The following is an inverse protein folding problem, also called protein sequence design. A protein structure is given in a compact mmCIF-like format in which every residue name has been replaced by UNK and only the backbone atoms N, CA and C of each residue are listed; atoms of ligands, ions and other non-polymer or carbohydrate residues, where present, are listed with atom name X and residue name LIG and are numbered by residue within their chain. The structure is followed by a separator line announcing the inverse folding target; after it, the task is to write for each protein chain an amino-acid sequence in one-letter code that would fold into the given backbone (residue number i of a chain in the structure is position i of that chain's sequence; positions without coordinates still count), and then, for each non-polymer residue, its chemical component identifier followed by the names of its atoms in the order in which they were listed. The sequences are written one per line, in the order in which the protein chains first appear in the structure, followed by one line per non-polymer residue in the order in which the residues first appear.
data_IF_794009463237
#
_entry.id   IF_794009463237
#
_cell.length_a   1.000
_cell.length_b   1.000
_cell.length_c   1.000
_cell.angle_alpha   90.00
_cell.angle_beta   90.00
_cell.angle_gamma   90.00
#
_symmetry.space_group_name_H-M   'P 1'
#
loop_
_entity.id
_entity.type
_entity.pdbx_description
1 polymer ?
#
# COMPACT_ATOMS: atom_id res chain seq x y z
N UNK A 1 19.96 -17.65 -52.81
CA UNK A 1 19.25 -17.35 -51.87
C UNK A 1 18.85 -18.44 -50.55
N UNK A 2 19.14 -17.40 -49.95
CA UNK A 2 19.04 -18.22 -48.29
C UNK A 2 18.66 -16.81 -47.61
N UNK A 3 17.15 -16.70 -46.94
CA UNK A 3 17.31 -15.69 -45.75
C UNK A 3 16.61 -16.85 -44.66
N UNK A 4 17.63 -16.69 -44.18
CA UNK A 4 16.80 -17.94 -42.62
C UNK A 4 16.86 -17.17 -41.54
N UNK A 5 15.53 -16.57 -40.66
CA UNK A 5 15.16 -16.56 -39.74
C UNK A 5 15.59 -16.44 -38.56
N UNK A 6 15.63 -14.61 -38.32
CA UNK A 6 16.17 -14.62 -37.12
C UNK A 6 14.92 -13.64 -36.23
N UNK A 7 13.91 -13.87 -35.97
CA UNK A 7 13.03 -12.59 -35.31
C UNK A 7 11.54 -13.57 -34.93
N UNK A 8 12.13 -14.21 -33.46
CA UNK A 8 11.13 -14.49 -32.48
C UNK A 8 11.78 -14.62 -31.09
N UNK A 9 12.53 -13.81 -30.27
CA UNK A 9 13.27 -14.11 -28.93
C UNK A 9 13.01 -12.41 -28.51
N UNK A 10 12.19 -11.52 -28.40
CA UNK A 10 12.59 -10.43 -27.78
C UNK A 10 11.18 -10.39 -26.72
N UNK A 11 10.21 -11.15 -26.93
CA UNK A 11 8.81 -10.25 -26.56
C UNK A 11 8.29 -11.64 -25.05
N UNK A 12 9.15 -12.56 -24.82
CA UNK A 12 9.54 -12.90 -23.07
C UNK A 12 10.05 -12.75 -21.73
N UNK A 13 11.09 -11.84 -22.13
CA UNK A 13 12.04 -10.54 -21.16
C UNK A 13 11.26 -10.02 -20.25
N UNK A 14 10.15 -9.27 -20.81
CA UNK A 14 9.24 -8.28 -20.19
C UNK A 14 8.04 -8.84 -18.96
N UNK A 15 7.54 -10.19 -18.95
CA UNK A 15 6.86 -10.33 -18.27
C UNK A 15 7.01 -10.94 -16.79
N UNK A 16 8.71 -11.08 -16.65
CA UNK A 16 8.88 -11.21 -15.63
C UNK A 16 9.71 -10.19 -14.50
N UNK A 17 9.34 -9.08 -14.53
CA UNK A 17 9.66 -7.97 -13.43
C UNK A 17 8.34 -7.44 -12.38
N UNK A 18 7.16 -7.91 -12.58
CA UNK A 18 6.53 -7.75 -11.43
C UNK A 18 6.59 -8.43 -10.33
N UNK A 19 7.24 -8.49 -9.56
CA UNK A 19 7.19 -9.03 -8.34
C UNK A 19 6.42 -8.66 -7.37
N UNK A 20 5.93 -8.22 -7.12
CA UNK A 20 4.71 -7.25 -5.88
C UNK A 20 3.57 -6.84 -6.52
N UNK A 21 2.45 -6.95 -5.72
CA UNK A 21 0.96 -6.87 -5.99
C UNK A 21 0.71 -5.15 -6.17
N UNK A 22 0.01 -5.07 -6.58
CA UNK A 22 -0.77 -3.76 -6.80
C UNK A 22 -1.81 -3.55 -7.53
N UNK A 23 -2.98 -2.75 -6.95
CA UNK A 23 -4.24 -2.53 -7.26
C UNK A 23 -4.10 -2.10 -8.43
N UNK A 24 -5.47 -2.98 -9.15
CA UNK A 24 -5.62 -3.46 -10.66
C UNK A 24 -6.63 -2.84 -10.79
N UNK A 25 -7.75 -2.93 -10.56
CA UNK A 25 -9.15 -2.53 -10.18
C UNK A 25 -9.85 -2.21 -8.81
N UNK A 26 -10.33 -0.64 -9.15
CA UNK A 26 -9.83 0.45 -10.05
C UNK A 26 -8.99 0.76 -10.38
N UNK A 27 -8.23 1.27 -11.65
CA UNK A 27 -7.19 1.76 -11.71
C UNK A 27 -6.22 2.45 -10.75
N UNK A 28 -5.41 2.05 -10.28
CA UNK A 28 -4.43 3.10 -9.41
C UNK A 28 -4.09 4.33 -9.65
N UNK A 29 -4.06 5.49 -8.55
CA UNK A 29 -4.20 6.77 -9.18
C UNK A 29 -2.36 7.02 -9.34
N UNK A 30 -1.80 6.34 -9.09
CA UNK A 30 -0.45 7.11 -9.04
C UNK A 30 0.66 5.70 -8.58
N UNK A 31 1.21 5.71 -9.84
CA UNK A 31 2.81 4.42 -9.86
C UNK A 31 3.44 5.07 -11.26
N UNK A 32 3.62 5.85 -11.42
CA UNK A 32 4.52 6.33 -12.82
C UNK A 32 5.93 6.92 -12.22
N UNK A 33 6.28 7.01 -10.86
CA UNK A 33 7.69 6.88 -9.94
C UNK A 33 7.92 5.58 -9.89
N UNK A 34 7.02 4.53 -9.47
CA UNK A 34 7.38 3.53 -8.77
C UNK A 34 7.16 2.05 -9.55
N UNK A 35 6.66 2.18 -10.73
CA UNK A 35 6.45 1.31 -11.91
C UNK A 35 5.04 -0.01 -11.40
N UNK A 36 4.27 0.84 -10.42
CA UNK A 36 3.16 0.11 -9.83
C UNK A 36 3.39 -0.39 -8.86
N UNK A 37 3.94 -0.32 -8.11
CA UNK A 37 4.37 -0.76 -6.66
C UNK A 37 4.81 0.38 -5.90
N UNK A 38 4.04 0.41 -4.64
CA UNK A 38 4.32 1.20 -3.40
C UNK A 38 4.64 0.24 -2.03
N UNK A 39 5.88 0.31 -1.79
CA UNK A 39 5.85 -0.99 -0.79
C UNK A 39 6.31 0.03 0.53
N UNK A 40 5.98 -0.21 1.99
CA UNK A 40 6.82 0.29 3.06
C UNK A 40 8.56 0.06 3.52
N UNK A 41 8.50 -1.28 2.83
CA UNK A 41 10.05 -1.54 2.92
C UNK A 41 10.75 -1.22 1.83
N UNK A 42 9.90 -0.16 0.63
CA UNK A 42 10.87 0.62 -0.56
C UNK A 42 10.94 1.88 0.23
N UNK A 43 10.26 2.08 0.79
CA UNK A 43 10.21 3.70 1.55
C UNK A 43 9.31 4.43 1.28
N UNK A 44 8.19 3.92 0.90
CA UNK A 44 6.40 4.25 0.71
C UNK A 44 6.32 4.62 2.15
N UNK A 45 5.54 5.53 2.50
CA UNK A 45 4.67 6.20 3.81
C UNK A 45 3.09 5.49 4.12
N UNK A 46 2.82 5.72 2.66
CA UNK A 46 0.87 5.49 2.50
C UNK A 46 0.40 6.55 2.61
N UNK A 47 -0.59 6.78 2.81
CA UNK A 47 -1.78 5.80 2.99
C UNK A 47 -1.91 5.29 1.41
N UNK A 48 -1.30 5.67 0.46
CA UNK A 48 -2.09 5.69 -0.65
C UNK A 48 -0.46 5.65 -1.57
N UNK A 49 -0.70 5.08 -2.64
CA UNK A 49 0.77 4.86 -3.14
C UNK A 49 1.40 5.77 -3.83
N UNK A 50 0.46 6.96 -3.92
CA UNK A 50 0.89 7.77 -4.43
C UNK A 50 0.39 9.46 -3.54
N UNK A 51 1.15 10.50 -3.32
CA UNK A 51 0.20 11.76 -2.78
C UNK A 51 -0.56 12.42 -3.71
N UNK A 52 -2.38 12.83 -2.90
CA UNK A 52 -3.09 13.23 -4.06
C UNK A 52 -2.69 14.38 -4.85
N UNK A 53 -1.71 15.28 -4.05
CA UNK A 53 -1.32 16.26 -5.13
C UNK A 53 -0.69 15.62 -6.74
N UNK A 54 -0.08 14.68 -6.84
CA UNK A 54 0.18 13.66 -7.88
C UNK A 54 -0.77 13.30 -8.90
N UNK A 55 -2.26 13.03 -8.07
CA UNK A 55 -3.36 12.41 -8.45
C UNK A 55 -3.71 13.12 -10.01
N UNK A 56 -4.11 11.88 -11.04
CA UNK A 56 -4.05 12.57 -12.16
C UNK A 56 -5.81 12.70 -12.49
N UNK A 57 -6.59 12.57 -11.32
CA UNK A 57 -7.70 13.19 -10.80
C UNK A 57 -7.68 14.39 -10.85
N UNK A 58 -6.66 15.07 -10.72
CA UNK A 58 -6.70 16.65 -10.48
C UNK A 58 -6.63 16.99 -12.07
N UNK A 59 -6.65 16.72 -12.96
CA UNK A 59 -6.97 16.97 -14.47
C UNK A 59 -8.08 17.22 -14.90
N UNK A 60 -8.39 18.29 -15.61
CA UNK A 60 -9.48 17.97 -16.07
C UNK A 60 -9.59 17.24 -17.93
N UNK A 61 -8.47 16.53 -18.12
CA UNK A 61 -8.38 15.79 -19.22
C UNK A 61 -8.28 14.40 -18.97
N UNK A 62 -8.33 14.19 -17.59
CA UNK A 62 -8.31 12.57 -17.26
C UNK A 62 -9.70 12.33 -17.04
N UNK A 63 -10.56 10.99 -18.09
CA UNK A 63 -12.28 10.79 -17.67
C UNK A 63 -12.02 10.33 -16.03
N UNK A 64 -13.46 10.78 -15.53
CA UNK A 64 -13.47 10.28 -14.44
C UNK A 64 -14.82 9.23 -14.42
N UNK A 65 -14.25 8.25 -13.40
CA UNK A 65 -14.82 7.35 -13.29
C UNK A 65 -16.21 7.25 -12.54
N UNK A 66 -17.21 7.57 -12.44
CA UNK A 66 -18.68 7.69 -11.50
C UNK A 66 -18.90 6.08 -11.14
N UNK A 67 -19.41 6.17 -9.92
CA UNK A 67 -19.98 4.65 -9.31
C UNK A 67 -21.02 5.23 -8.43
N UNK A 68 -21.75 4.84 -8.01
CA UNK A 68 -23.12 4.71 -7.03
C UNK A 68 -23.18 4.56 -5.65
N UNK A 69 -24.15 4.98 -5.10
CA UNK A 69 -24.34 4.39 -3.31
C UNK A 69 -24.88 3.13 -3.51
N UNK A 70 -24.47 2.31 -2.84
CA UNK A 70 -24.97 1.04 -2.81
C UNK A 70 -24.40 0.10 -3.88
N UNK A 71 -23.68 0.02 -4.56
CA UNK A 71 -22.92 -0.40 -5.98
C UNK A 71 -22.25 -1.22 -4.99
N UNK A 72 -21.75 -2.67 -5.70
CA UNK A 72 -20.80 -3.74 -5.91
C UNK A 72 -19.72 -3.36 -6.67
N UNK A 73 -18.59 -2.37 -5.88
CA UNK A 73 -17.24 -2.41 -6.58
C UNK A 73 -16.84 -3.09 -6.46
N UNK A 74 -15.88 -4.03 -7.59
CA UNK A 74 -15.07 -4.77 -8.05
C UNK A 74 -13.84 -4.09 -7.70
N UNK A 75 -12.64 -5.01 -6.76
CA UNK A 75 -11.74 -4.35 -6.13
C UNK A 75 -10.69 -6.09 -6.39
N UNK A 76 -9.45 -5.36 -7.48
CA UNK A 76 -8.82 -6.60 -7.68
C UNK A 76 -7.64 -6.51 -7.35
N UNK A 77 -6.59 -7.42 -7.77
CA UNK A 77 -5.17 -6.87 -8.25
C UNK A 77 -4.31 -8.79 -8.12
N UNK A 78 -3.22 -8.35 -8.55
CA UNK A 78 -2.67 -9.94 -8.93
C UNK A 78 -2.19 -10.57 -8.10
N UNK A 79 -2.05 -11.88 -7.65
CA UNK A 79 -1.23 -12.49 -6.80
C UNK A 79 0.40 -12.13 -6.62
N UNK A 80 0.97 -12.43 -7.96
CA UNK A 80 2.52 -12.71 -8.35
C UNK A 80 3.08 -13.69 -7.11
N UNK A 81 4.49 -13.12 -7.16
CA UNK A 81 5.28 -14.00 -6.45
C UNK A 81 5.48 -14.62 -5.13
N UNK A 82 4.43 -13.99 -4.42
CA UNK A 82 4.25 -13.81 -2.75
C UNK A 82 3.05 -14.19 -2.01
N UNK A 83 2.74 -15.03 -1.55
CA UNK A 83 1.48 -16.02 -0.62
C UNK A 83 0.95 -14.95 0.38
N UNK A 84 0.21 -15.20 0.80
CA UNK A 84 -0.86 -14.87 2.07
C UNK A 84 -0.72 -13.37 2.32
N UNK A 85 -1.32 -12.96 3.58
CA UNK A 85 -1.45 -11.92 4.23
C UNK A 85 -2.98 -11.35 3.85
N UNK A 86 -3.33 -10.37 4.48
CA UNK A 86 -4.79 -9.69 4.57
C UNK A 86 -4.84 -8.44 3.19
N UNK A 87 -5.82 -8.23 3.11
CA UNK A 87 -6.44 -6.97 2.39
C UNK A 87 -7.31 -5.96 3.11
N UNK A 88 -7.24 -4.05 3.31
CA UNK A 88 -8.20 -3.66 3.78
C UNK A 88 -8.13 -3.07 2.75
N UNK A 89 -9.79 -2.51 2.93
CA UNK A 89 -10.27 -1.78 1.86
C UNK A 89 -10.83 -0.59 2.29
N UNK A 90 -10.61 0.47 1.97
CA UNK A 90 -11.33 1.68 3.02
C UNK A 90 -12.02 2.44 1.47
N UNK A 91 -12.39 3.92 2.38
CA UNK A 91 -12.74 4.58 1.32
C UNK A 91 -13.31 6.08 1.84
N UNK A 92 -12.53 7.02 1.81
CA UNK A 92 -12.67 8.54 2.22
C UNK A 92 -13.04 9.47 0.84
N UNK A 93 -13.47 10.93 1.25
CA UNK A 93 -13.47 11.93 0.47
C UNK A 93 -12.14 12.44 -0.24
N UNK A 94 -12.15 12.40 -1.55
CA UNK A 94 -10.77 12.29 -1.72
C UNK A 94 -9.50 13.42 -1.30
N UNK A 95 -10.71 14.89 -0.72
CA UNK A 95 -9.48 15.49 0.48
C UNK A 95 -8.94 14.98 0.94
N UNK A 96 -9.18 14.37 1.68
CA UNK A 96 -8.76 13.46 3.06
C UNK A 96 -7.37 12.38 2.54
N UNK A 97 -7.87 11.84 1.38
CA UNK A 97 -6.71 10.67 0.47
C UNK A 97 -5.18 10.75 1.28
N UNK A 98 -4.68 11.73 1.33
CA UNK A 98 -3.33 11.83 2.39
C UNK A 98 -3.56 11.42 4.23
N UNK A 99 -4.90 11.13 4.37
CA UNK A 99 -4.89 11.25 5.93
C UNK A 99 -4.53 9.39 6.38
N UNK A 100 -3.95 9.03 7.25
CA UNK A 100 -3.76 7.63 7.58
C UNK A 100 -4.98 7.28 8.75
N UNK A 101 -5.54 8.79 9.67
CA UNK A 101 -6.63 8.57 10.52
C UNK A 101 -8.11 8.49 9.74
N UNK A 102 -8.04 9.20 8.80
CA UNK A 102 -9.45 9.19 7.25
C UNK A 102 -9.49 7.80 7.53
N UNK A 103 -8.51 7.16 6.79
CA UNK A 103 -8.42 6.04 6.17
C UNK A 103 -9.15 4.70 7.16
N UNK A 104 -8.21 4.74 8.28
CA UNK A 104 -8.92 4.09 9.68
C UNK A 104 -9.95 4.02 10.09
N UNK A 105 -10.92 5.26 10.10
CA UNK A 105 -11.88 5.86 10.31
C UNK A 105 -13.02 5.17 9.33
N UNK A 106 -12.76 4.90 8.12
CA UNK A 106 -13.55 4.73 6.93
C UNK A 106 -13.21 3.37 6.48
N UNK A 107 -12.98 1.99 7.09
CA UNK A 107 -12.70 1.03 6.73
C UNK A 107 -14.07 0.02 6.14
N UNK A 108 -14.27 -0.49 5.30
CA UNK A 108 -14.94 -0.81 4.46
C UNK A 108 -15.28 -2.30 4.79
N UNK A 109 -14.71 -3.21 4.36
CA UNK A 109 -13.42 -4.41 4.55
C UNK A 109 -12.00 -5.00 4.56
N UNK A 110 -12.02 -6.04 5.06
CA UNK A 110 -11.53 -7.00 5.07
C UNK A 110 -11.28 -8.48 4.84
N UNK A 111 -10.24 -9.03 3.75
CA UNK A 111 -10.31 -10.32 3.34
C UNK A 111 -9.52 -10.57 3.33
N UNK A 112 -9.06 -12.14 2.67
CA UNK A 112 -7.44 -12.60 2.80
C UNK A 112 -7.00 -12.58 1.32
N UNK A 113 -5.56 -12.09 1.56
CA UNK A 113 -4.88 -11.65 0.05
C UNK A 113 -5.68 -12.72 -1.11
N UNK A 114 -5.05 -13.93 -0.61
CA UNK A 114 -5.50 -15.06 -1.76
C UNK A 114 -6.98 -15.60 -1.96
N UNK A 115 -8.09 -14.73 -1.63
CA UNK A 115 -8.89 -15.32 -1.57
C UNK A 115 -9.38 -15.65 -2.31
N UNK A 116 -9.67 -16.04 -3.99
CA UNK A 116 -10.24 -16.62 -5.04
C UNK A 116 -8.85 -16.34 -6.10
N UNK A 117 -7.76 -16.65 -5.49
CA UNK A 117 -6.66 -16.91 -6.40
C UNK A 117 -5.94 -18.03 -5.70
N UNK A 118 -4.61 -18.44 -6.86
CA UNK A 118 -3.21 -19.28 -5.79
C UNK A 118 -2.37 -19.38 -6.64
N UNK A 119 -1.10 -20.27 -6.18
CA UNK A 119 -0.04 -20.43 -6.87
C UNK A 119 -0.29 -21.23 -8.12
N UNK A 120 0.20 -20.45 -9.21
CA UNK A 120 0.24 -21.57 -10.50
C UNK A 120 0.70 -22.32 -10.42
N UNK A 121 1.29 -23.56 -9.32
CA UNK A 121 1.51 -24.78 -9.36
C UNK A 121 1.31 -24.87 -7.56
N UNK A 122 0.41 -25.57 -7.32
CA UNK A 122 -0.16 -26.23 -6.51
C UNK A 122 1.07 -27.44 -5.81
N UNK A 123 1.40 -27.95 -6.45
CA UNK A 123 2.11 -28.98 -5.58
C UNK A 123 3.63 -28.49 -5.75
N UNK A 124 4.22 -27.46 -6.60
CA UNK A 124 5.21 -27.02 -5.99
C UNK A 124 5.36 -26.44 -4.45
N UNK A 125 6.40 -27.52 -3.69
CA UNK A 125 6.49 -27.09 -2.36
C UNK A 125 7.61 -26.23 -1.96
N UNK A 126 8.33 -25.79 -2.23
CA UNK A 126 9.74 -24.99 -2.82
C UNK A 126 9.93 -23.98 -1.50
N UNK A 127 8.27 -23.35 -1.55
CA UNK A 127 8.08 -22.51 -0.57
C UNK A 127 7.08 -23.16 0.80
N UNK A 128 7.04 -24.29 0.70
CA UNK A 128 5.74 -24.24 1.44
C UNK A 128 4.39 -24.43 1.05
N UNK A 129 4.01 -25.08 1.45
CA UNK A 129 1.76 -25.70 0.81
C UNK A 129 1.31 -24.31 0.81
N UNK A 130 1.10 -24.29 -1.11
CA UNK A 130 1.00 -23.08 -1.48
C UNK A 130 1.27 -22.17 -1.46
N UNK A 131 2.46 -21.72 -1.32
CA UNK A 131 3.33 -20.17 -1.09
C UNK A 131 4.30 -20.62 -2.50
N UNK A 132 3.68 -21.12 -3.81
CA UNK A 132 4.31 -21.29 -5.01
C UNK A 132 4.19 -19.55 -5.02
N UNK A 133 4.66 -19.33 -6.65
CA UNK A 133 4.43 -17.91 -7.30
C UNK A 133 3.36 -18.28 -7.91
N UNK A 134 2.67 -17.35 -8.88
CA UNK A 134 1.35 -17.30 -9.13
C UNK A 134 1.04 -16.15 -10.25
N UNK A 135 0.40 -16.16 -11.13
CA UNK A 135 -0.48 -14.57 -11.57
C UNK A 135 -1.63 -14.30 -11.97
N UNK A 136 -2.31 -15.46 -11.23
CA UNK A 136 -4.09 -15.59 -11.13
C UNK A 136 -4.46 -14.16 -10.61
N UNK A 137 -5.24 -13.72 -11.29
CA UNK A 137 -5.46 -12.33 -10.48
C UNK A 137 -6.81 -12.74 -9.07
N UNK A 138 -6.37 -11.77 -8.51
CA UNK A 138 -7.13 -12.07 -7.03
C UNK A 138 -8.33 -10.93 -6.90
N UNK A 139 -9.42 -11.05 -6.34
CA UNK A 139 -10.39 -9.92 -6.18
C UNK A 139 -11.46 -10.05 -5.02
N UNK A 140 -12.35 -8.87 -4.77
CA UNK A 140 -12.96 -9.02 -3.68
C UNK A 140 -14.62 -7.83 -4.14
N UNK A 141 -15.34 -7.66 -3.61
CA UNK A 141 -16.34 -6.96 -3.62
C UNK A 141 -16.52 -6.06 -2.57
N UNK A 142 -16.25 -4.76 -2.47
CA UNK A 142 -17.03 -3.57 -1.58
C UNK A 142 -18.00 -3.00 -2.03
N UNK A 143 -19.22 -2.97 -1.04
CA UNK A 143 -20.81 -1.84 -1.01
C UNK A 143 -20.03 -0.52 -0.78
N UNK A 144 -20.21 0.24 -2.08
CA UNK A 144 -20.18 1.93 -1.96
C UNK A 144 -20.75 2.47 -1.08
N UNK A 145 -20.75 3.36 -0.04
CA UNK A 145 -21.31 3.89 1.36
C UNK A 145 -22.36 4.75 0.88
N UNK A 146 -23.34 4.42 1.79
CA UNK A 146 -24.49 4.88 0.74
C UNK A 146 -24.57 6.82 1.88
N UNK A 147 -23.88 7.57 3.14
CA UNK A 147 -23.45 8.07 3.46
C UNK A 147 -22.55 9.54 2.83
N UNK A 148 -22.32 8.84 1.61
CA UNK A 148 -21.02 9.42 0.30
C UNK A 148 -22.43 10.71 -0.33
N UNK A 149 -22.29 12.34 -0.76
CA UNK A 149 -23.06 12.70 -1.06
C UNK A 149 -23.17 12.58 -2.66
N UNK A 150 -24.05 13.01 -3.31
CA UNK A 150 -23.65 13.36 -4.94
C UNK A 150 -22.73 14.16 -5.27
N UNK A 151 -22.31 13.91 -6.74
CA UNK A 151 -20.80 14.35 -6.90
C UNK A 151 -19.78 14.61 -6.31
N UNK A 152 -19.53 13.53 -5.17
CA UNK A 152 -18.30 13.63 -4.29
C UNK A 152 -17.50 12.82 -4.61
N UNK A 153 -16.21 13.60 -4.88
CA UNK A 153 -14.66 13.22 -5.26
C UNK A 153 -14.66 11.94 -4.27
N UNK A 154 -13.87 10.76 -4.21
CA UNK A 154 -13.81 9.83 -3.20
C UNK A 154 -12.37 8.86 -3.57
N UNK A 155 -11.48 8.21 -2.61
CA UNK A 155 -10.38 7.40 -2.57
C UNK A 155 -10.62 6.29 -1.88
N UNK A 156 -10.87 5.24 -2.85
CA UNK A 156 -10.58 3.98 -2.62
C UNK A 156 -9.27 3.21 -1.94
N UNK A 157 -8.84 3.11 -1.02
CA UNK A 157 -7.56 2.80 -0.30
C UNK A 157 -7.53 0.75 -0.58
N UNK A 158 -6.46 0.18 -0.98
CA UNK A 158 -6.67 -1.17 -1.12
C UNK A 158 -4.63 -1.13 -0.45
N UNK A 159 -4.68 -1.76 0.87
CA UNK A 159 -3.64 -1.87 1.60
C UNK A 159 -3.14 -3.60 1.73
N UNK A 160 -2.16 -4.16 0.89
CA UNK A 160 -1.82 -5.32 1.68
C UNK A 160 -0.56 -5.57 2.81
N UNK A 161 -1.35 -6.26 3.49
CA UNK A 161 -0.24 -6.46 4.85
C UNK A 161 -0.05 -7.94 5.35
N UNK A 162 0.70 -8.55 5.95
CA UNK A 162 0.84 -9.96 6.63
C UNK A 162 1.48 -10.86 5.50
N UNK A 163 1.61 -10.42 4.04
CA UNK A 163 2.50 -11.32 3.24
C UNK A 163 3.67 -11.99 3.32
N UNK A 164 4.22 -12.58 3.29
CA UNK A 164 5.58 -13.84 3.38
C UNK A 164 5.97 -13.83 2.01
N UNK A 165 7.38 -14.25 2.09
CA UNK A 165 8.61 -15.32 1.56
C UNK A 165 9.06 -13.97 0.71
N UNK A 166 9.73 -13.05 1.79
CA UNK A 166 11.16 -11.88 1.05
C UNK A 166 12.28 -12.53 0.91
N UNK A 167 12.49 -12.35 -0.36
CA UNK A 167 13.55 -12.95 -1.13
C UNK A 167 13.53 -14.72 -0.81
N UNK A 168 12.59 -15.04 -0.89
CA UNK A 168 12.42 -16.76 -0.91
C UNK A 168 12.88 -17.59 0.52
N UNK A 169 13.64 -16.09 1.59
CA UNK A 169 12.85 -16.92 2.58
C UNK A 169 11.60 -17.09 3.39
N UNK A 170 11.26 -18.18 3.47
CA UNK A 170 10.12 -18.72 4.14
C UNK A 170 9.44 -18.34 5.21
N UNK A 171 10.26 -17.88 6.28
CA UNK A 171 10.27 -17.28 7.51
C UNK A 171 10.53 -15.86 7.84
N UNK A 172 10.00 -15.40 6.34
CA UNK A 172 9.62 -13.93 6.39
C UNK A 172 8.56 -13.12 6.01
N UNK A 173 8.55 -12.00 6.57
CA UNK A 173 7.28 -11.25 5.87
C UNK A 173 7.75 -9.71 5.98
N UNK A 174 7.15 -9.37 4.17
CA UNK A 174 7.71 -7.85 3.76
C UNK A 174 6.43 -7.04 4.36
N UNK A 175 6.96 -5.44 3.79
CA UNK A 175 6.02 -4.62 4.52
C UNK A 175 5.20 -4.31 4.00
N UNK A 176 4.13 -2.98 3.91
CA UNK A 176 3.28 -2.99 3.82
C UNK A 176 2.88 -2.50 2.21
N UNK A 177 1.86 -3.14 1.44
CA UNK A 177 1.55 -2.59 0.33
C UNK A 177 0.92 -1.51 -0.36
N UNK A 178 1.03 -0.58 -0.83
CA UNK A 178 -0.57 0.47 -1.15
C UNK A 178 -0.63 0.88 -2.41
N UNK A 179 -2.18 1.13 -1.91
CA UNK A 179 -2.50 1.30 -3.97
C UNK A 179 -4.23 2.26 -3.33
N UNK A 180 -4.27 3.13 -4.01
CA UNK A 180 -5.71 3.56 -4.40
C UNK A 180 -5.82 4.43 -5.54
N UNK A 181 -7.04 4.51 -5.62
CA UNK A 181 -8.07 4.70 -6.74
C UNK A 181 -8.99 6.08 -6.59
N UNK A 182 -8.88 7.30 -7.47
CA UNK A 182 -9.87 8.06 -7.14
C UNK A 182 -11.20 7.60 -8.38
N UNK A 183 -12.29 8.08 -7.29
CA UNK A 183 -13.68 7.91 -8.03
C UNK A 183 -14.71 9.14 -7.65
N UNK A 184 -15.58 9.17 -8.38
CA UNK A 184 -16.86 10.25 -7.87
C UNK A 184 -18.03 9.18 -8.22
N UNK A 185 -18.87 9.50 -6.37
CA UNK A 185 -20.02 8.83 -6.17
C UNK A 185 -21.17 9.82 -6.38
N UNK A 186 -22.14 9.10 -7.74
CA UNK A 186 -23.01 9.57 -7.77
C UNK A 186 -24.32 9.09 -7.97
N UNK A 187 -25.04 9.44 -7.79
CA UNK A 187 -26.60 8.80 -7.49
C UNK A 187 -26.54 7.13 -6.66
N UNK A 188 -27.79 6.85 -6.61
CA UNK A 188 -28.09 5.81 -5.69
C UNK A 188 -28.80 6.00 -4.02
N UNK A 189 -29.29 5.28 -3.30
CA UNK A 189 -30.15 5.56 -1.99
C UNK A 189 -29.15 6.52 -1.35
N UNK A 190 -29.55 7.50 -0.40
CA UNK A 190 -28.45 7.71 0.49
C UNK A 190 -29.23 7.81 1.53
N UNK A 191 -28.18 7.07 2.43
CA UNK A 191 -28.52 7.50 4.16
C UNK A 191 -27.11 7.39 4.82
N UNK A 192 -27.15 8.45 5.71
CA UNK A 192 -26.54 8.54 6.94
C UNK A 192 -25.87 7.93 7.70
N UNK A 193 -26.01 6.33 7.67
CA UNK A 193 -25.62 5.45 8.29
C UNK A 193 -24.19 5.37 7.82
N UNK A 194 -23.21 5.22 8.16
CA UNK A 194 -21.75 4.92 8.57
C UNK A 194 -21.60 2.90 8.55
N UNK A 195 -21.12 2.68 7.49
CA UNK A 195 -20.75 1.34 7.26
C UNK A 195 -19.63 0.79 8.50
N UNK A 196 -20.24 -0.34 8.88
CA UNK A 196 -18.95 -0.79 9.67
C UNK A 196 -18.01 -1.82 8.77
N UNK A 197 -17.14 -1.84 9.13
CA UNK A 197 -15.91 -2.61 8.49
C UNK A 197 -16.43 -4.50 8.91
N UNK A 198 -16.56 -5.17 7.56
CA UNK A 198 -16.71 -6.71 7.47
C UNK A 198 -15.50 -7.34 7.14
N UNK A 199 -15.35 -8.57 7.95
CA UNK A 199 -14.35 -9.24 7.39
C UNK A 199 -14.59 -10.54 6.66
N UNK A 200 -13.92 -10.86 5.38
CA UNK A 200 -13.67 -11.91 4.27
C UNK A 200 -12.45 -12.84 4.49
N UNK A 201 -12.90 -13.78 5.66
CA UNK A 201 -12.20 -15.21 5.46
C UNK A 201 -12.16 -16.15 4.50
N UNK A 202 -10.85 -16.91 3.95
CA UNK A 202 -10.98 -18.07 3.46
C UNK A 202 -10.02 -17.87 1.89
N UNK A 203 -8.88 -18.12 2.36
CA UNK A 203 -8.21 -18.21 1.45
C UNK A 203 -7.27 -19.30 0.65
N UNK A 204 -6.44 -19.77 -0.31
CA UNK A 204 -5.71 -20.68 -1.13
C UNK A 204 -5.70 -21.90 -0.31
N UNK A 205 -5.20 -21.60 0.68
CA UNK A 205 -5.00 -22.75 2.16
C UNK A 205 -6.25 -23.21 3.10
N UNK A 206 -7.05 -22.28 3.41
CA UNK A 206 -7.97 -22.43 4.06
C UNK A 206 -9.57 -22.03 3.57
N UNK A 207 -9.76 -22.01 2.72
CA UNK A 207 -10.75 -21.84 1.54
C UNK A 207 -12.24 -21.84 2.34
N UNK A 208 -12.35 -22.68 3.72
CA UNK A 208 -13.78 -22.96 4.44
C UNK A 208 -13.75 -22.03 5.51
N UNK A 209 -12.94 -21.29 6.24
CA UNK A 209 -12.25 -21.00 7.13
C UNK A 209 -12.38 -18.99 7.29
N UNK A 210 -13.17 -18.34 8.46
CA UNK A 210 -12.94 -17.35 8.45
C UNK A 210 -11.61 -17.24 9.43
N UNK A 211 -10.17 -17.33 8.53
CA UNK A 211 -9.19 -16.79 8.83
C UNK A 211 -8.11 -16.94 7.26
N UNK A 212 -7.01 -16.44 7.71
CA UNK A 212 -6.09 -16.10 6.40
C UNK A 212 -4.81 -16.50 7.25
N UNK A 213 -3.92 -17.52 6.15
CA UNK A 213 -2.65 -17.52 6.19
C UNK A 213 -2.05 -16.22 6.11
N UNK A 214 -1.12 -15.69 7.08
CA UNK A 214 -0.14 -14.26 7.02
C UNK A 214 1.49 -14.66 7.53
N UNK A 215 2.02 -14.05 8.02
CA UNK A 215 3.42 -13.82 8.48
C UNK A 215 4.21 -12.39 8.86
N UNK A 216 4.51 -12.82 9.80
CA UNK A 216 4.75 -11.04 10.80
C UNK A 216 3.54 -10.79 12.02
N UNK A 217 2.50 -9.73 11.36
CA UNK A 217 1.49 -9.08 11.91
C UNK A 217 0.28 -9.36 10.95
N UNK A 218 -0.76 -9.19 11.50
CA UNK A 218 -1.61 -9.21 11.25
C UNK A 218 -2.86 -7.47 11.42
N UNK A 219 -1.95 -6.48 11.52
CA UNK A 219 -2.29 -5.62 11.81
C UNK A 219 -1.59 -4.58 11.07
N UNK A 220 -2.44 -3.80 10.28
CA UNK A 220 -1.75 -2.01 9.76
C UNK A 220 -0.84 -1.50 10.62
N UNK A 221 -0.08 -1.28 10.18
CA UNK A 221 0.65 0.40 10.89
C UNK A 221 2.49 -0.61 11.52
N UNK A 222 1.78 -1.70 11.83
CA UNK A 222 3.12 -2.71 12.28
C UNK A 222 4.77 -3.02 11.33
N UNK A 223 4.13 -2.74 9.94
CA UNK A 223 5.45 -2.73 9.25
C UNK A 223 5.04 -1.67 8.27
N UNK A 224 5.58 -0.38 9.02
CA UNK A 224 5.46 1.14 8.12
C UNK A 224 7.03 1.25 7.79
N UNK A 225 8.02 1.14 9.07
CA UNK A 225 9.45 1.49 9.22
C UNK A 225 9.32 2.96 9.45
N UNK A 226 8.48 4.01 9.86
CA UNK A 226 8.35 5.05 10.03
C UNK A 226 9.27 5.97 9.10
N UNK A 227 10.27 6.79 9.48
CA UNK A 227 10.88 7.58 8.58
C UNK A 227 11.68 7.18 7.90
N UNK A 228 12.47 5.71 8.38
CA UNK A 228 13.69 5.40 7.47
C UNK A 228 13.52 5.16 5.82
N UNK A 229 14.18 5.12 5.50
CA UNK A 229 14.46 4.75 4.12
C UNK A 229 15.57 4.02 3.51
N UNK A 230 15.24 3.25 2.25
CA UNK A 230 16.87 1.99 2.17
C UNK A 230 18.04 3.17 1.91
N UNK A 231 19.24 2.24 2.24
CA UNK A 231 20.05 3.35 1.61
C UNK A 231 20.73 2.37 0.68
N UNK A 232 20.27 2.11 -0.38
CA UNK A 232 21.06 1.60 -1.46
C UNK A 232 22.78 1.08 -1.38
N UNK A 233 23.67 0.45 -1.63
CA UNK A 233 24.98 0.16 -1.89
C UNK A 233 25.02 -0.61 -2.99
N UNK A 234 25.57 -0.18 -4.12
CA UNK A 234 25.68 -1.12 -5.02
C UNK A 234 26.53 -2.65 -4.56
N UNK A 235 25.99 -3.30 -5.76
CA UNK A 235 26.18 -4.56 -5.53
C UNK A 235 25.48 -5.17 -4.21
N UNK A 236 24.96 -5.07 -2.86
CA UNK A 236 23.84 -5.53 -1.82
C UNK A 236 22.84 -5.34 -2.47
N UNK A 237 21.85 -6.44 -2.91
CA UNK A 237 20.34 -6.41 -2.83
C UNK A 237 19.43 -6.00 -1.81
N UNK A 238 19.76 -6.91 -0.99
CA UNK A 238 18.91 -6.10 0.31
C UNK A 238 19.04 -4.72 1.09
N UNK A 239 19.95 -3.60 0.89
CA UNK A 239 20.47 -2.94 0.95
C UNK A 239 19.54 -1.96 0.25
N UNK A 240 18.85 -2.33 -0.45
CA UNK A 240 17.69 -1.38 -1.36
C UNK A 240 16.35 -1.56 -0.55
N UNK A 241 16.46 -2.46 0.56
CA UNK A 241 14.56 -2.33 1.31
C UNK A 241 15.22 -2.16 3.03
N UNK A 242 14.24 -2.14 3.45
CA UNK A 242 14.30 -1.66 4.84
C UNK A 242 13.57 -3.40 5.13
N UNK A 243 13.29 -4.43 4.13
CA UNK A 243 12.93 -5.66 4.75
C UNK A 243 13.79 -6.36 4.99
N UNK A 244 13.62 -7.78 5.29
CA UNK A 244 11.89 -8.33 5.99
C UNK A 244 11.51 -7.61 7.46
N UNK A 245 10.08 -7.40 6.98
CA UNK A 245 9.72 -6.49 8.87
C UNK A 245 9.53 -7.46 9.68
N UNK A 246 9.17 -8.49 9.68
CA UNK A 246 9.57 -9.98 10.79
C UNK A 246 9.99 -10.66 9.90
N UNK A 247 10.74 -11.80 10.89
CA UNK A 247 11.05 -12.94 11.37
C UNK A 247 10.29 -13.78 11.77
N UNK A 248 9.67 -15.31 11.63
CA UNK A 248 8.80 -16.14 11.98
C UNK A 248 8.62 -16.84 11.27
N UNK A 249 7.77 -17.71 11.72
CA UNK A 249 6.62 -18.79 10.97
C UNK A 249 5.77 -18.42 10.50
N UNK A 250 5.32 -19.11 9.52
CA UNK A 250 3.84 -18.66 8.83
C UNK A 250 3.17 -19.07 9.88
N UNK A 251 1.91 -18.13 9.87
CA UNK A 251 0.64 -18.06 11.06
C UNK A 251 -0.61 -18.10 9.90
N UNK A 252 -1.77 -18.41 11.27
CA UNK A 252 -3.06 -18.30 11.04
C UNK A 252 -3.77 -17.80 11.79
N UNK A 253 -4.65 -16.68 10.74
CA UNK A 253 -5.37 -15.99 12.08
C UNK A 253 -6.41 -14.84 11.51
N UNK A 254 -7.56 -13.78 11.83
CA UNK A 254 -7.90 -12.76 11.21
C UNK A 254 -7.12 -11.20 11.55
N UNK A 255 -7.23 -10.94 10.70
CA UNK A 255 -7.03 -9.11 10.81
C UNK A 255 -7.36 -8.73 12.40
N UNK A 256 -6.40 -8.20 12.92
CA UNK A 256 -6.21 -7.38 14.42
C UNK A 256 -7.39 -6.53 14.54
N UNK A 257 -8.15 -6.89 15.27
CA UNK A 257 -9.34 -5.95 16.05
C UNK A 257 -10.90 -6.75 15.51
N UNK A 258 -10.62 -7.75 14.99
CA UNK A 258 -11.92 -8.76 13.98
C UNK A 258 -11.62 -10.10 14.97
N UNK A 259 -12.35 -10.33 15.48
CA UNK A 259 -12.72 -12.30 16.42
C UNK A 259 -12.54 -11.96 17.39
N UNK A 260 -12.32 -10.89 18.11
CA UNK A 260 -12.43 -10.88 19.91
C UNK A 260 -13.89 -11.28 20.20
N UNK A 261 -14.25 -12.85 19.87
CA UNK A 261 -15.38 -13.58 20.40
C UNK A 261 -14.81 -14.10 22.08
N UNK A 262 -15.63 -13.43 23.32
CA UNK A 262 -14.78 -13.57 24.54
C UNK A 262 -15.17 -14.84 24.23
N UNK A 263 -13.66 -15.42 24.74
CA UNK A 263 -13.84 -17.21 24.59
C UNK A 263 -12.63 -17.65 23.91
N UNK A 264 -12.04 -16.95 22.61
CA UNK A 264 -11.07 -17.74 22.47
C UNK A 264 -9.60 -17.17 23.01
N UNK A 265 -9.33 -17.77 23.80
CA UNK A 265 -8.15 -17.42 24.63
C UNK A 265 -6.89 -16.75 23.95
N UNK A 266 -6.37 -15.61 24.54
CA UNK A 266 -5.65 -14.60 23.99
C UNK A 266 -4.25 -15.52 23.66
N UNK A 267 -3.57 -15.87 22.52
CA UNK A 267 -2.74 -16.02 21.86
C UNK A 267 -2.16 -14.49 21.84
N UNK A 268 -1.42 -14.46 23.05
CA UNK A 268 0.07 -13.88 23.43
C UNK A 268 0.78 -14.48 22.14
N UNK A 269 1.09 -13.76 21.47
CA UNK A 269 2.48 -13.82 20.50
C UNK A 269 3.34 -13.75 21.15
N UNK A 270 4.22 -15.05 20.98
CA UNK A 270 5.40 -15.44 21.40
C UNK A 270 6.12 -14.11 21.62
N UNK A 271 6.21 -13.49 22.97
CA UNK A 271 6.92 -12.52 22.94
C UNK A 271 8.35 -13.39 22.06
N UNK A 272 8.68 -12.29 21.40
CA UNK A 272 9.90 -12.05 20.36
C UNK A 272 11.08 -12.38 21.44
N UNK A 273 11.54 -13.52 21.22
CA UNK A 273 13.15 -13.86 21.64
C UNK A 273 14.12 -13.52 20.60
N UNK A 274 14.56 -12.12 20.89
CA UNK A 274 15.75 -12.01 19.93
C UNK A 274 16.74 -13.45 19.79
N UNK A 275 17.17 -13.56 18.75
CA UNK A 275 18.28 -15.12 18.41
C UNK A 275 19.51 -14.92 19.49
N UNK A 276 19.20 -15.71 19.93
CA UNK A 276 20.59 -15.55 20.97
C UNK A 276 21.92 -15.33 19.98
N UNK A 277 22.84 -14.12 20.48
CA UNK A 277 24.02 -13.65 19.56
C UNK A 277 24.85 -14.51 19.76
N UNK A 278 25.48 -15.19 18.87
CA UNK A 278 26.69 -15.68 18.95
C UNK A 278 28.35 -15.05 19.28
N UNK A 279 28.28 -14.82 20.28
CA UNK A 279 29.77 -14.87 21.07
C UNK A 279 30.19 -13.93 19.67
N UNK A 280 30.35 -12.02 20.66
CA UNK A 280 31.13 -11.14 20.00
C UNK A 280 31.72 -10.87 21.24
N UNK A 281 33.08 -10.62 21.58
CA UNK A 281 33.99 -10.75 22.56
C UNK A 281 33.47 -8.96 23.52
N UNK A 282 34.26 -9.21 24.67
CA UNK A 282 33.38 -7.61 25.78
C UNK A 282 33.89 -6.57 25.64
N UNK A 283 33.61 -5.87 24.97
CA UNK A 283 33.64 -3.98 25.44
C UNK A 283 33.05 -3.45 26.39
N UNK A 284 33.67 -3.05 27.90
CA UNK A 284 33.50 -2.15 28.68
C UNK A 284 32.25 -1.49 29.12
N UNK A 285 31.73 -1.81 29.86
CA UNK A 285 30.43 -0.88 30.71
C UNK A 285 30.78 0.55 30.91
N UNK A 286 29.77 1.11 30.20
CA UNK A 286 29.21 2.23 30.79
C UNK A 286 28.07 2.43 31.19
N UNK A 287 27.45 3.13 32.79
CA UNK A 287 26.71 3.13 33.60
C UNK A 287 26.09 4.49 32.98
N UNK A 288 24.90 4.52 32.33
CA UNK A 288 23.67 5.63 32.52
C UNK A 288 22.68 5.88 33.68
N UNK A 289 22.88 6.80 34.64
CA UNK A 289 22.32 7.14 35.80
C UNK A 289 21.04 8.14 35.52
N UNK A 290 19.79 7.25 35.62
CA UNK A 290 18.56 8.26 35.39
C UNK A 290 18.72 9.36 36.34
N UNK A 291 18.21 10.77 35.45
CA UNK A 291 18.52 12.12 36.38
C UNK A 291 16.83 12.07 36.15
N UNK A 292 16.25 12.68 37.15
CA UNK A 292 15.02 13.12 37.58
C UNK A 292 14.29 14.12 36.91
N UNK A 293 12.52 13.84 36.65
CA UNK A 293 12.01 15.30 36.05
C UNK A 293 12.02 16.12 36.78
N UNK A 294 11.53 17.30 36.29
CA UNK A 294 11.17 18.83 36.52
C UNK A 294 10.07 18.88 37.03
N UNK A 295 9.75 19.48 38.11
CA UNK A 295 8.55 19.73 38.46
C UNK A 295 7.79 20.75 38.01
N UNK A 296 6.23 20.79 37.69
CA UNK A 296 5.29 21.98 37.00
C UNK A 296 5.67 23.19 37.96
N UNK A 297 6.03 24.55 36.74
CA UNK A 297 5.15 25.79 37.97
C UNK A 297 4.53 25.97 36.72
N UNK A 298 3.15 26.36 37.21
CA UNK A 298 2.17 27.74 36.76
C UNK A 298 2.50 28.71 36.78
N UNK A 299 2.36 28.98 35.58
CA UNK A 299 2.30 30.64 34.52
C UNK A 299 0.97 31.22 34.78
N UNK A 300 0.82 32.61 35.29
CA UNK A 300 -0.27 33.22 35.27
C UNK A 300 -1.06 33.76 34.07
N UNK A 301 -2.67 33.49 33.52
CA UNK A 301 -3.14 33.74 32.70
C UNK A 301 -3.48 35.38 32.43
N UNK A 302 -2.81 35.44 31.29
CA UNK A 302 -2.74 36.87 30.37
C UNK A 302 -4.43 37.18 29.65
N UNK A 303 -5.22 38.07 29.63
CA UNK A 303 -6.19 38.18 29.13
C UNK A 303 -5.78 38.26 27.31
N UNK A 304 -6.63 37.88 26.48
CA UNK A 304 -6.29 38.15 25.26
C UNK A 304 -6.62 39.30 25.13
N UNK A 305 -5.32 40.25 24.01
CA UNK A 305 -6.04 41.12 23.43
C UNK A 305 -6.71 41.48 22.14
N UNK A 306 -7.46 42.12 21.89
CA UNK A 306 -8.18 42.01 20.60
C UNK A 306 -7.49 42.28 19.57
N UNK A 307 -7.82 41.44 18.43
CA UNK A 307 -6.86 41.71 17.00
C UNK A 307 -7.27 42.79 16.20
N UNK A 308 -6.44 43.54 15.57
CA UNK A 308 -6.81 45.15 14.98
C UNK A 308 -7.59 44.90 13.97
N UNK A 309 -8.49 45.59 13.45
CA UNK A 309 -9.28 45.06 12.22
C UNK A 309 -8.29 45.33 10.92
N UNK A 310 -9.13 44.24 9.68
CA UNK A 310 -8.20 44.57 8.94
C UNK A 310 -8.44 45.30 7.76
N UNK A 311 -7.17 45.88 7.20
CA UNK A 311 -7.13 47.10 6.36
C UNK A 311 -8.00 47.17 5.47
N UNK A 312 -8.96 48.28 4.71
CA UNK A 312 -9.50 48.04 3.36
C UNK A 312 -8.68 48.42 2.32
N UNK A 313 -9.64 46.80 1.70
CA UNK A 313 -9.18 46.76 0.51
C UNK A 313 -8.72 47.84 -1.03
N UNK A 314 -7.41 47.36 -1.96
CA UNK A 314 -6.95 48.62 -2.02
C UNK A 314 -7.49 48.65 -3.84
N UNK A 315 -8.54 50.13 -3.63
CA UNK A 315 -9.04 50.08 -5.31
C UNK A 315 -7.94 50.02 -6.56
N UNK A 316 -8.21 48.93 -7.12
CA UNK A 316 -7.69 48.49 -8.60
C UNK A 316 -8.55 48.85 -9.50
N UNK A 317 -7.14 49.40 -10.01
CA UNK A 317 -7.17 50.41 -11.44
C UNK A 317 -7.60 49.16 -12.85
N UNK A 318 -8.22 50.11 -13.98
CA UNK A 318 -9.05 49.15 -14.97
C UNK A 318 -7.52 48.90 -15.78
N UNK A 319 -7.86 47.12 -16.22
CA UNK A 319 -6.55 46.58 -17.08
C UNK A 319 -6.97 47.16 -18.58
N UNK A 320 -5.70 47.18 -18.48
CA UNK A 320 -5.58 47.72 -20.11
C UNK A 320 -5.76 46.47 -21.33
N UNK A 321 -6.27 46.95 -22.31
CA UNK A 321 -6.46 45.70 -23.38
C UNK A 321 -5.26 45.13 -23.92
N UNK A 322 -5.45 43.89 -23.50
CA UNK A 322 -4.22 42.89 -24.07
C UNK A 322 -4.82 42.04 -25.70
N UNK A 323 -3.22 42.97 -26.30
CA UNK A 323 -3.81 41.98 -27.97
C UNK A 323 -3.35 40.23 -27.40
N UNK A 324 -3.98 39.31 -28.27
CA UNK A 324 -4.01 37.61 -28.24
C UNK A 324 -2.52 37.48 -28.69
N UNK A 325 -1.86 36.78 -27.76
CA UNK A 325 -0.47 36.14 -28.85
C UNK A 325 -0.39 35.31 -29.89
N UNK A 326 0.76 35.33 -30.68
CA UNK A 326 0.17 33.92 -31.38
C UNK A 326 0.29 32.75 -30.75
N UNK A 327 -0.27 31.74 -31.69
CA UNK A 327 -0.04 30.53 -31.33
C UNK A 327 1.58 29.68 -30.66
N UNK A 328 1.52 28.96 -29.39
CA UNK A 328 3.02 28.32 -29.20
C UNK A 328 3.05 27.23 -30.33
N UNK A 329 4.59 27.32 -30.70
CA UNK A 329 5.23 25.88 -31.57
C UNK A 329 5.14 25.02 -30.48
N UNK A 330 4.97 23.60 -31.32
CA UNK A 330 4.33 22.39 -30.61
C UNK A 330 6.24 22.14 -29.86
N UNK A 331 6.02 21.82 -28.73
CA UNK A 331 7.44 21.07 -28.52
C UNK A 331 7.80 19.76 -28.86
N UNK A 332 9.34 19.37 -29.10
CA UNK A 332 9.56 18.09 -29.66
C UNK A 332 9.47 17.34 -28.56
N UNK A 333 9.22 15.86 -29.26
CA UNK A 333 8.78 14.74 -28.34
C UNK A 333 9.58 14.71 -27.38
N UNK A 334 9.39 14.23 -26.14
CA UNK A 334 10.80 13.59 -25.21
C UNK A 334 11.44 12.18 -25.84
N UNK A 335 12.36 12.24 -25.28
CA UNK A 335 13.66 10.83 -25.77
C UNK A 335 12.78 9.92 -25.20
N UNK A 336 12.75 8.53 -25.68
CA UNK A 336 12.28 7.36 -25.32
C UNK A 336 12.96 6.95 -23.79
N UNK A 337 12.71 6.65 -22.90
CA UNK A 337 13.21 6.14 -21.59
C UNK A 337 14.13 5.08 -21.96
N UNK A 338 15.45 5.05 -21.24
CA UNK A 338 16.37 4.23 -21.36
C UNK A 338 16.13 2.45 -21.04
N UNK A 339 16.23 1.71 -21.86
CA UNK A 339 16.22 -0.01 -21.60
C UNK A 339 16.67 -0.72 -20.45
N UNK A 340 15.95 -0.62 -19.06
CA UNK A 340 16.73 -1.22 -17.84
C UNK A 340 17.13 -2.85 -18.76
N UNK A 341 18.36 -2.98 -18.94
CA UNK A 341 18.72 -4.57 -19.02
C UNK A 341 19.00 -5.13 -17.99
N UNK A 342 17.66 -6.11 -17.55
CA UNK A 342 17.41 -7.27 -16.64
C UNK A 342 18.92 -7.88 -16.85
N UNK A 343 19.46 -8.20 -16.14
CA UNK A 343 20.73 -8.90 -16.08
C UNK A 343 20.22 -10.46 -15.50
N UNK A 344 20.17 -11.56 -16.44
CA UNK A 344 19.79 -12.97 -16.27
C UNK A 344 20.60 -13.45 -14.97
N UNK A 345 19.53 -14.13 -14.05
CA UNK A 345 20.91 -14.64 -12.65
C UNK A 345 21.46 -16.01 -13.60
N UNK A 346 22.87 -15.93 -13.09
CA UNK A 346 23.21 -17.61 -13.65
C UNK A 346 23.11 -18.44 -13.14
N UNK A 347 23.05 -19.44 -13.58
CA UNK A 347 22.10 -20.89 -13.29
C UNK A 347 23.19 -21.36 -12.14
N UNK A 348 22.54 -21.53 -10.61
CA UNK A 348 23.35 -21.81 -9.55
C UNK A 348 23.29 -23.67 -9.70
N UNK A 349 24.54 -23.71 -10.11
CA UNK A 349 24.79 -25.26 -10.03
C UNK A 349 24.58 -26.20 -8.90
N UNK A 350 23.62 -27.16 -8.04
CA UNK A 350 23.42 -27.80 -6.98
C UNK A 350 24.60 -29.12 -7.05
#
# INVERSE_FOLDING_TARGET
MHFSATLAVVSALVASCAGHSQLATPPSRGNVKWWGTCAAGAGCKGPCDSPKADSPFNSIYVPKKYIQRGQQLDVGWNRLNHPGGFVRLAMVPFNQSDSWSAFNDNVLKYTCYETNCGPSDATNKVFGYLNGAGNAPCSTTVTVPSNIPDNTAVTLQWIWYGGGIYYGEMDTSFGEYYGCSDLIVNGGPFSDVKPVATFAGGDATYPNSDVCKYWGSNKVGDCNFGDRVPNPVAGDLLSQSLEPCNRGPQLKGQPAGFGSIPGSGNQTLPAYVPPVARNAAPSSSSSYIASPSPSSTSSPVVPPVAPPAPPAPPVVPPAPSVVPPAPPVAPPAPPAPPVQKCIPRPPVAY
#
